data_IF_773066367251
#
_entry.id   IF_773066367251
#
_cell.length_a   1.000
_cell.length_b   1.000
_cell.length_c   1.000
_cell.angle_alpha   90.00
_cell.angle_beta   90.00
_cell.angle_gamma   90.00
#
_symmetry.space_group_name_H-M   'P 1'
#
loop_
_entity.id
_entity.type
_entity.pdbx_description
1 polymer ?
#
# COMPACT_ATOMS: atom_id res chain seq x y z
N UNK A 1 4.30 -16.42 -6.37
CA UNK A 1 4.53 -15.32 -6.82
C UNK A 1 4.08 -14.08 -6.43
N UNK A 2 4.26 -13.19 -5.65
CA UNK A 2 3.84 -11.44 -6.28
C UNK A 2 4.56 -10.66 -5.37
N UNK A 3 6.17 -10.19 -5.85
CA UNK A 3 7.03 -9.48 -4.66
C UNK A 3 6.36 -8.25 -4.57
N UNK A 4 5.60 -7.75 -5.22
CA UNK A 4 5.00 -6.78 -5.73
C UNK A 4 4.16 -5.98 -4.30
N UNK A 5 3.13 -6.94 -3.63
CA UNK A 5 2.31 -6.44 -2.50
C UNK A 5 3.31 -5.33 -1.09
N UNK A 6 4.31 -6.67 -1.02
CA UNK A 6 5.41 -5.15 -0.41
C UNK A 6 5.41 -3.46 -0.80
N UNK A 7 5.62 -3.53 -1.91
CA UNK A 7 6.12 -2.59 -2.66
C UNK A 7 4.64 -1.14 -2.75
N UNK A 8 3.35 -1.92 -2.73
CA UNK A 8 1.74 -0.92 -2.21
C UNK A 8 1.89 -0.70 -1.13
N UNK A 9 2.45 -1.76 -0.21
CA UNK A 9 2.31 -1.00 1.15
C UNK A 9 3.52 0.03 1.16
N UNK A 10 4.54 0.42 0.95
CA UNK A 10 5.71 1.57 0.76
C UNK A 10 5.34 2.20 0.24
N UNK A 11 4.17 2.24 -0.83
CA UNK A 11 3.70 3.02 -1.70
C UNK A 11 3.39 4.30 -0.70
N UNK A 12 3.21 5.62 -1.23
CA UNK A 12 2.87 6.62 -0.82
C UNK A 12 1.61 7.48 -1.21
N UNK A 13 0.61 7.59 -0.36
CA UNK A 13 -0.57 8.07 -0.37
C UNK A 13 -0.77 8.94 -1.85
N UNK A 14 0.49 9.68 -2.11
CA UNK A 14 -0.06 10.70 -3.61
C UNK A 14 0.00 9.35 -4.85
N UNK A 15 0.73 8.40 -4.92
CA UNK A 15 1.26 7.64 -6.05
C UNK A 15 -0.21 6.91 -5.74
N UNK A 16 -1.12 6.00 -4.83
CA UNK A 16 -1.94 5.48 -4.48
C UNK A 16 -3.30 5.67 -5.13
N UNK A 17 -3.49 7.46 -4.57
CA UNK A 17 -4.05 8.32 -5.39
C UNK A 17 -4.85 8.33 -7.04
N UNK A 18 -3.01 8.57 -7.69
CA UNK A 18 -3.05 8.86 -8.80
C UNK A 18 -3.39 7.07 -9.76
N UNK A 19 -2.53 6.19 -8.70
CA UNK A 19 -3.50 4.62 -9.67
C UNK A 19 -4.61 4.65 -9.48
N UNK A 20 -5.47 5.14 -8.09
CA UNK A 20 -7.01 4.78 -8.31
C UNK A 20 -7.52 5.77 -9.15
N UNK A 21 -7.74 6.79 -9.72
CA UNK A 21 -7.99 7.87 -10.49
C UNK A 21 -7.17 6.86 -12.50
N UNK A 22 -6.21 6.43 -12.41
CA UNK A 22 -6.25 6.28 -13.46
C UNK A 22 -6.77 4.58 -13.33
N UNK A 23 -7.18 3.73 -12.56
CA UNK A 23 -8.16 2.86 -12.89
C UNK A 23 -9.43 3.61 -12.50
N UNK A 24 -10.19 4.76 -12.22
CA UNK A 24 -11.50 4.48 -12.14
C UNK A 24 -11.38 5.32 -13.97
N UNK A 25 -10.27 5.91 -14.40
CA UNK A 25 -10.69 6.20 -16.14
C UNK A 25 -10.41 5.28 -17.00
N UNK A 26 -9.91 3.74 -16.39
CA UNK A 26 -9.71 3.06 -16.71
C UNK A 26 -10.98 2.13 -17.58
N UNK A 27 -11.58 1.79 -16.05
CA UNK A 27 -12.92 1.27 -16.22
C UNK A 27 -13.96 2.08 -17.09
N UNK A 28 -13.75 3.68 -16.87
CA UNK A 28 -15.17 4.17 -17.90
C UNK A 28 -14.82 3.57 -18.92
N UNK A 29 -13.66 3.41 -19.53
CA UNK A 29 -12.94 3.75 -20.48
C UNK A 29 -13.99 2.47 -21.69
N UNK A 30 -13.68 1.23 -20.60
CA UNK A 30 -14.07 -0.37 -20.78
C UNK A 30 -15.25 -0.19 -21.24
N UNK A 31 -16.39 0.84 -20.13
CA UNK A 31 -17.72 0.39 -20.19
C UNK A 31 -18.41 1.53 -21.22
N UNK A 32 -17.63 2.28 -21.49
CA UNK A 32 -18.11 3.42 -22.96
C UNK A 32 -18.68 3.90 -21.88
N UNK A 33 -18.44 4.90 -20.12
CA UNK A 33 -19.52 5.15 -19.33
C UNK A 33 -19.51 6.96 -19.04
N UNK A 34 -20.39 7.44 -19.88
CA UNK A 34 -20.31 9.02 -19.32
C UNK A 34 -20.20 9.52 -18.12
N UNK A 35 -19.39 10.77 -17.87
CA UNK A 35 -19.04 11.38 -16.94
C UNK A 35 -19.66 11.55 -15.75
N UNK A 36 -21.05 11.59 -15.87
CA UNK A 36 -22.13 11.53 -14.73
C UNK A 36 -22.75 10.62 -14.20
N UNK A 37 -22.05 9.23 -14.82
CA UNK A 37 -22.18 7.68 -13.83
C UNK A 37 -21.59 7.67 -12.77
N UNK A 38 -22.31 7.56 -11.58
CA UNK A 38 -21.23 6.79 -10.46
C UNK A 38 -20.17 6.09 -10.34
N UNK A 39 -18.83 6.07 -10.25
CA UNK A 39 -18.13 5.37 -10.00
C UNK A 39 -18.58 4.46 -9.33
N UNK A 40 -19.66 4.27 -8.59
CA UNK A 40 -20.22 3.13 -7.33
C UNK A 40 -21.06 2.02 -8.27
N UNK A 41 -21.67 2.33 -9.03
CA UNK A 41 -22.58 1.98 -10.39
C UNK A 41 -21.58 1.06 -11.43
N UNK A 42 -20.56 1.72 -11.97
CA UNK A 42 -19.55 0.62 -12.96
C UNK A 42 -18.76 -0.23 -11.91
N UNK A 43 -18.74 -0.09 -10.65
CA UNK A 43 -18.14 -1.00 -9.78
C UNK A 43 -18.92 -1.86 -9.45
N UNK A 44 -20.40 -1.77 -9.23
CA UNK A 44 -21.00 -2.61 -9.00
C UNK A 44 -21.77 -3.30 -10.01
N UNK A 45 -21.70 -2.56 -11.10
CA UNK A 45 -21.87 -3.80 -12.41
C UNK A 45 -21.00 -4.31 -12.86
N UNK A 46 -19.65 -4.14 -12.90
CA UNK A 46 -18.78 -4.57 -13.20
C UNK A 46 -17.98 -5.79 -12.27
N UNK A 47 -19.34 -6.30 -11.11
CA UNK A 47 -18.82 -6.48 -10.12
C UNK A 47 -17.24 -6.54 -9.10
N UNK A 48 -16.29 -5.47 -9.56
CA UNK A 48 -15.18 -5.34 -9.23
C UNK A 48 -14.93 -4.52 -7.83
N UNK A 49 -13.73 -4.75 -6.95
CA UNK A 49 -13.83 -4.39 -5.96
C UNK A 49 -13.38 -3.05 -6.24
N UNK A 50 -13.24 -1.90 -5.63
CA UNK A 50 -12.18 -0.75 -6.00
C UNK A 50 -10.94 -1.37 -5.11
N UNK A 51 -10.22 -0.31 -5.58
CA UNK A 51 -8.52 -0.59 -5.34
C UNK A 51 -8.24 -0.22 -3.72
N UNK A 52 -8.48 0.42 -3.59
CA UNK A 52 -8.09 0.12 -1.43
C UNK A 52 -8.70 -0.72 -0.79
N UNK A 53 -9.95 -1.43 -0.85
CA UNK A 53 -9.94 -2.82 -0.37
C UNK A 53 -9.78 -3.84 -0.69
N UNK A 54 -9.16 -3.80 -2.32
CA UNK A 54 -8.47 -4.73 -3.07
C UNK A 54 -7.10 -4.88 -2.44
N UNK A 55 -6.18 -3.55 -2.24
CA UNK A 55 -5.16 -3.38 -2.06
C UNK A 55 -5.38 -3.87 -0.26
N UNK A 56 -6.16 -3.78 0.72
CA UNK A 56 -6.01 -4.36 2.11
C UNK A 56 -6.00 -5.76 2.08
N UNK A 57 -6.91 -6.30 1.18
CA UNK A 57 -7.07 -7.67 1.30
C UNK A 57 -6.14 -8.52 0.81
N UNK A 58 -5.29 -8.01 -0.31
CA UNK A 58 -3.84 -8.40 -0.98
C UNK A 58 -2.79 -8.41 -0.09
N UNK A 59 -2.68 -6.90 0.83
CA UNK A 59 -1.65 -7.04 2.01
C UNK A 59 -2.00 -8.28 3.31
N UNK A 60 -3.46 -8.46 3.60
CA UNK A 60 -3.68 -9.31 4.15
C UNK A 60 -3.20 -11.06 4.47
N UNK A 61 -3.75 -11.17 2.77
CA UNK A 61 -2.94 -12.45 2.01
C UNK A 61 -2.01 -12.47 1.97
N UNK A 62 -1.07 -11.95 1.72
CA UNK A 62 0.58 -11.52 1.48
C UNK A 62 1.29 -11.71 2.95
N UNK A 63 0.79 -11.39 3.78
CA UNK A 63 1.42 -11.14 5.14
C UNK A 63 1.06 -12.16 6.03
N UNK A 64 0.18 -13.26 5.74
CA UNK A 64 -0.51 -14.59 6.51
C UNK A 64 0.14 -15.32 5.79
N UNK A 65 0.51 -15.30 4.87
CA UNK A 65 1.58 -16.12 4.08
C UNK A 65 3.16 -16.34 4.33
N UNK A 66 3.68 -15.25 4.86
CA UNK A 66 4.82 -14.90 4.93
C UNK A 66 5.29 -16.25 6.19
N UNK A 67 4.79 -16.53 7.07
CA UNK A 67 5.10 -17.25 8.11
C UNK A 67 6.01 -18.81 7.80
N UNK A 68 4.88 -19.31 6.98
CA UNK A 68 5.39 -20.20 5.84
C UNK A 68 6.05 -20.52 4.80
N UNK A 69 7.23 -19.26 4.32
CA UNK A 69 7.85 -18.86 3.56
C UNK A 69 9.06 -19.42 4.10
N UNK A 70 10.25 -20.61 3.46
CA UNK A 70 11.70 -20.45 3.74
C UNK A 70 12.60 -19.14 3.47
N UNK A 71 12.16 -18.31 3.31
CA UNK A 71 13.32 -17.27 3.05
C UNK A 71 13.52 -16.38 3.82
N UNK A 72 14.74 -16.39 4.65
CA UNK A 72 14.93 -15.84 5.83
C UNK A 72 14.91 -14.04 5.33
N UNK A 73 15.27 -13.42 4.53
CA UNK A 73 15.24 -12.30 4.46
C UNK A 73 13.53 -11.46 4.15
N UNK A 74 12.62 -12.42 4.17
CA UNK A 74 11.36 -12.04 4.20
C UNK A 74 10.99 -12.60 5.18
N UNK A 75 11.39 -13.14 6.53
CA UNK A 75 11.22 -13.64 8.10
C UNK A 75 11.83 -13.15 9.17
N UNK A 76 13.08 -12.12 8.48
CA UNK A 76 13.22 -10.89 9.04
C UNK A 76 12.30 -9.36 8.68
N UNK A 77 11.57 -9.36 8.55
CA UNK A 77 10.42 -8.11 7.77
C UNK A 77 9.92 -7.72 9.23
N UNK A 78 9.51 -6.45 9.93
CA UNK A 78 8.67 -6.13 10.65
C UNK A 78 7.42 -6.65 10.55
N UNK A 79 6.70 -7.21 11.40
CA UNK A 79 4.84 -7.49 11.82
C UNK A 79 3.98 -6.37 11.07
N UNK A 80 3.38 -6.45 9.79
CA UNK A 80 2.68 -5.47 9.52
C UNK A 80 1.15 -5.18 10.60
N UNK A 81 1.22 -4.21 10.83
CA UNK A 81 -0.04 -3.56 11.50
C UNK A 81 -0.88 -2.84 10.61
N UNK A 82 -2.07 -3.21 9.89
CA UNK A 82 -3.00 -1.88 9.12
C UNK A 82 -3.72 -1.50 9.96
N UNK A 83 -3.20 -1.05 11.11
CA UNK A 83 -3.88 0.07 11.86
C UNK A 83 -2.80 0.99 12.78
N UNK A 84 -1.99 1.07 12.22
CA UNK A 84 -0.71 1.42 12.72
C UNK A 84 -0.43 2.38 11.38
N UNK A 85 -0.90 3.91 11.61
CA UNK A 85 -0.35 4.24 10.12
C UNK A 85 0.95 4.39 10.17
N UNK A 86 1.81 3.48 9.38
CA UNK A 86 3.35 3.85 8.63
C UNK A 86 3.53 5.07 8.44
N UNK A 87 4.03 6.18 9.32
CA UNK A 87 4.41 7.32 8.93
C UNK A 87 5.81 7.52 9.06
N UNK A 88 6.78 6.34 8.47
CA UNK A 88 7.84 5.55 7.76
C UNK A 88 8.29 6.71 6.65
N UNK A 89 8.41 8.10 7.16
CA UNK A 89 9.45 8.66 6.25
C UNK A 89 9.83 8.33 5.21
N UNK A 90 9.87 8.49 3.91
CA UNK A 90 10.97 8.04 3.04
C UNK A 90 12.15 8.90 3.25
N UNK A 91 12.97 8.32 3.65
CA UNK A 91 14.55 8.71 3.85
C UNK A 91 15.27 8.18 2.75
N UNK A 92 15.63 9.15 1.61
CA UNK A 92 16.32 8.92 0.16
C UNK A 92 17.73 8.01 0.78
N UNK A 93 18.19 8.28 2.21
CA UNK A 93 19.04 7.60 2.82
C UNK A 93 19.11 6.69 3.55
N UNK A 94 17.81 6.06 3.73
CA UNK A 94 17.55 4.98 4.24
C UNK A 94 18.54 3.64 4.22
N UNK A 95 19.76 3.35 3.06
CA UNK A 95 19.56 2.15 2.02
C UNK A 95 21.47 2.09 3.16
N UNK A 96 21.74 2.92 3.45
CA UNK A 96 23.39 3.02 4.26
C UNK A 96 23.17 2.84 5.55
N UNK A 97 23.12 1.84 5.94
CA UNK A 97 24.00 1.23 7.20
C UNK A 97 23.31 1.61 9.01
N UNK A 98 22.85 0.99 9.24
CA UNK A 98 23.31 0.54 11.03
C UNK A 98 22.04 1.08 11.88
N UNK A 99 21.35 -0.18 12.09
CA UNK A 99 20.47 -0.23 13.50
C UNK A 99 21.29 -0.03 14.55
N UNK A 100 21.66 0.45 15.18
CA UNK A 100 22.37 0.66 16.56
C UNK A 100 21.72 2.23 17.07
N UNK A 101 21.27 2.43 18.10
CA UNK A 101 20.59 3.14 18.98
C UNK A 101 20.48 5.16 18.28
N UNK A 102 19.03 5.33 18.29
CA UNK A 102 19.11 6.58 18.35
C UNK A 102 18.66 7.49 19.95
N UNK A 103 19.59 8.12 20.41
CA UNK A 103 18.92 8.62 21.85
C UNK A 103 17.78 9.69 21.85
N UNK A 104 16.89 9.71 22.59
CA UNK A 104 15.99 10.41 22.71
C UNK A 104 16.50 11.89 22.92
N UNK A 105 15.92 12.96 22.27
CA UNK A 105 16.05 14.13 22.24
C UNK A 105 15.07 14.91 22.41
N UNK A 106 15.00 15.92 23.71
CA UNK A 106 13.90 16.72 24.14
C UNK A 106 13.87 18.15 22.60
N UNK A 107 12.66 17.87 22.55
CA UNK A 107 12.21 19.29 21.45
C UNK A 107 12.25 20.48 22.82
N UNK A 108 12.85 21.38 23.13
CA UNK A 108 12.87 22.65 23.47
C UNK A 108 11.99 23.67 22.44
N UNK A 109 10.82 24.16 22.84
CA UNK A 109 9.78 25.37 22.13
C UNK A 109 10.64 26.43 22.00
N UNK A 110 10.91 27.01 21.24
CA UNK A 110 10.82 28.68 20.80
C UNK A 110 9.48 28.62 20.09
#
# INVERSE_FOLDING_TARGET
MCYGSQIFGSAGMCHLKKLHTLTNSFLRQIVNAPWFIRNEVIYRDLKIKPLLPHKKDLSKRFFSKLPNVPNELISNQPAYDPAVPSSQKRSRALLEQDFISFPQAKRLRA
#
